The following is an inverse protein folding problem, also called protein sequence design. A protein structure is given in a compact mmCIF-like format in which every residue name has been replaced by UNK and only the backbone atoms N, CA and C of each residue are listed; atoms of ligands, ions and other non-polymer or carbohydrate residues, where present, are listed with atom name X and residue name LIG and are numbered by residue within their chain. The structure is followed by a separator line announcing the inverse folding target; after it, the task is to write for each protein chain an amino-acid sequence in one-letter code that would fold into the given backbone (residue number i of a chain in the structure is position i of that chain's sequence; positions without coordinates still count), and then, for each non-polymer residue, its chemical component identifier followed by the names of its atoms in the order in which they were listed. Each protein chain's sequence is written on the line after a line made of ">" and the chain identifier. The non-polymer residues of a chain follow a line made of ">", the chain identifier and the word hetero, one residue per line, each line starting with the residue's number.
data_IF_727128149514
#
_entry.id   IF_727128149514
#
_cell.length_a   1.000
_cell.length_b   1.000
_cell.length_c   1.000
_cell.angle_alpha   90.00
_cell.angle_beta   90.00
_cell.angle_gamma   90.00
#
_symmetry.space_group_name_H-M   'P 1'
#
loop_
_entity.id
_entity.type
_entity.pdbx_description
1 polymer ?
#
# COMPACT_ATOMS: atom_id res chain seq x y z
N UNK A 1 26.76 7.39 1.28
CA UNK A 1 26.40 8.34 0.45
C UNK A 1 25.42 9.22 1.03
N UNK A 2 25.55 10.70 0.92
CA UNK A 2 24.67 11.97 1.83
C UNK A 2 24.03 12.53 1.17
N UNK A 3 22.23 12.35 1.06
CA UNK A 3 21.47 13.16 0.41
C UNK A 3 20.99 14.44 1.07
N UNK A 4 21.15 15.53 -0.04
CA UNK A 4 20.97 16.40 0.26
C UNK A 4 19.68 17.37 -0.18
N UNK A 5 19.36 18.05 0.47
CA UNK A 5 17.98 18.81 0.24
C UNK A 5 16.67 17.40 0.14
N UNK A 6 16.89 16.90 1.46
CA UNK A 6 15.57 15.77 1.25
C UNK A 6 14.19 16.26 1.19
N UNK A 7 13.47 16.06 0.27
CA UNK A 7 11.99 16.26 0.52
C UNK A 7 11.16 14.98 0.65
N UNK A 8 10.54 14.90 1.52
CA UNK A 8 9.36 13.95 1.70
C UNK A 8 8.07 14.14 1.45
N UNK A 9 7.71 12.89 0.66
CA UNK A 9 5.99 13.40 0.33
C UNK A 9 4.69 11.92 1.08
N UNK A 10 4.10 12.32 1.32
CA UNK A 10 2.86 10.87 1.56
C UNK A 10 1.79 10.81 0.15
N UNK A 11 1.78 10.35 -0.79
CA UNK A 11 0.60 9.89 -1.20
C UNK A 11 -0.51 9.16 -1.00
N UNK A 12 -1.30 9.58 -0.70
CA UNK A 12 -2.68 9.07 -0.17
C UNK A 12 -3.77 8.46 -1.41
N UNK A 13 -4.19 7.49 -1.73
CA UNK A 13 -5.41 6.62 -2.22
C UNK A 13 -5.92 7.94 -2.73
N UNK A 14 -6.10 8.33 -4.00
CA UNK A 14 -7.32 9.38 -4.18
C UNK A 14 -7.09 10.67 -4.57
N UNK A 15 -5.85 11.29 -3.77
CA UNK A 15 -5.09 12.25 -3.97
C UNK A 15 -4.52 12.60 -5.04
N UNK A 16 -4.63 13.75 -5.93
CA UNK A 16 -4.22 14.45 -6.97
C UNK A 16 -3.08 14.94 -6.62
N UNK A 17 -2.51 15.71 -5.82
CA UNK A 17 -1.41 15.83 -5.15
C UNK A 17 -0.70 15.54 -4.16
N UNK A 18 0.35 14.96 -3.53
CA UNK A 18 1.03 14.16 -2.45
C UNK A 18 1.10 15.46 -1.33
N UNK A 19 1.39 15.34 0.24
CA UNK A 19 1.16 15.89 0.83
C UNK A 19 2.77 16.62 0.98
N UNK A 20 3.84 17.33 1.40
CA UNK A 20 4.68 17.38 1.86
C UNK A 20 5.10 17.35 3.31
N UNK A 21 5.88 16.47 3.87
CA UNK A 21 5.99 16.30 5.39
C UNK A 21 7.65 16.95 5.81
N UNK A 22 8.16 17.34 6.25
CA UNK A 22 8.73 18.30 6.97
C UNK A 22 9.79 17.59 7.76
N UNK A 23 9.37 16.89 8.49
CA UNK A 23 10.05 15.88 9.88
C UNK A 23 9.22 14.90 10.27
N UNK A 24 9.74 13.65 10.85
CA UNK A 24 8.78 12.56 11.36
C UNK A 24 7.71 12.70 11.94
N UNK A 25 7.90 13.47 13.21
CA UNK A 25 6.51 13.94 13.77
C UNK A 25 5.77 14.11 12.54
N UNK A 26 5.81 15.17 11.80
CA UNK A 26 4.69 15.69 10.86
C UNK A 26 4.11 14.71 10.06
N UNK A 27 5.41 13.74 9.39
CA UNK A 27 4.53 11.89 8.81
C UNK A 27 3.94 11.83 9.70
N UNK A 28 4.37 11.64 11.23
CA UNK A 28 2.93 10.69 11.87
C UNK A 28 1.70 11.21 12.28
N UNK A 29 1.85 12.69 12.24
CA UNK A 29 1.01 13.50 12.65
C UNK A 29 0.08 13.14 11.36
N UNK A 30 0.27 13.44 10.43
CA UNK A 30 -0.18 13.68 8.86
C UNK A 30 -0.73 11.85 8.26
N UNK A 31 0.10 10.91 8.82
CA UNK A 31 -0.35 9.51 8.62
C UNK A 31 -1.09 8.92 9.68
N UNK A 32 -1.80 9.44 10.57
CA UNK A 32 -2.72 9.20 11.59
C UNK A 32 -3.76 9.72 11.42
N UNK A 33 -3.60 11.37 11.03
CA UNK A 33 -5.11 12.18 10.82
C UNK A 33 -5.86 11.71 9.83
N UNK A 34 -5.05 10.99 8.43
CA UNK A 34 -5.51 10.74 7.56
C UNK A 34 -5.99 9.38 8.05
N UNK A 35 -5.44 8.79 9.04
CA UNK A 35 -6.27 7.29 9.33
C UNK A 35 -7.75 7.52 9.88
N UNK A 36 -8.26 8.78 10.91
CA UNK A 36 -9.70 9.40 11.14
C UNK A 36 -10.14 9.32 9.96
N UNK A 37 -9.77 10.33 9.10
CA UNK A 37 -10.17 10.52 7.61
C UNK A 37 -10.41 9.26 6.57
N UNK A 38 -10.07 8.00 7.25
CA UNK A 38 -10.45 6.67 6.26
C UNK A 38 -9.36 7.11 4.73
N UNK A 39 -8.21 8.23 4.96
CA UNK A 39 -7.43 7.75 3.73
C UNK A 39 -6.22 6.83 3.92
N UNK A 40 -6.36 5.96 3.29
CA UNK A 40 -4.83 4.94 3.44
C UNK A 40 -3.86 5.48 2.36
N UNK A 41 -2.79 5.50 2.87
CA UNK A 41 -1.41 6.03 2.66
C UNK A 41 -0.94 5.37 0.90
N UNK A 42 -0.97 5.43 0.14
CA UNK A 42 -0.32 4.71 -1.51
C UNK A 42 1.40 4.36 -0.93
N UNK A 43 2.03 5.27 -1.19
CA UNK A 43 3.52 5.34 -0.70
C UNK A 43 3.96 6.45 0.20
N UNK A 44 4.78 6.28 0.70
CA UNK A 44 6.33 7.82 1.02
C UNK A 44 7.41 7.71 -0.35
N UNK A 45 7.25 9.08 -0.32
CA UNK A 45 8.18 9.38 -1.20
C UNK A 45 9.47 10.26 -1.09
N UNK A 46 11.00 10.16 -0.68
CA UNK A 46 11.60 10.66 -0.40
C UNK A 46 12.53 10.97 -1.13
N UNK A 47 12.55 12.38 -1.82
CA UNK A 47 13.82 12.62 -3.01
C UNK A 47 14.80 13.80 -2.50
N UNK A 48 15.35 13.45 -3.41
CA UNK A 48 17.50 14.42 -2.36
C UNK A 48 18.35 14.25 -4.20
N UNK A 49 19.22 14.53 -3.79
CA UNK A 49 20.54 14.96 -4.57
C UNK A 49 21.79 14.57 -3.74
N UNK A 50 22.56 13.64 -4.56
CA UNK A 50 23.67 13.35 -3.84
C UNK A 50 24.52 14.27 -4.43
N UNK A 51 26.17 13.51 -4.04
CA UNK A 51 26.94 14.60 -4.14
C UNK A 51 27.66 15.01 -5.81
N UNK A 52 26.89 14.40 -6.72
CA UNK A 52 27.37 14.93 -8.17
C UNK A 52 26.01 15.24 -8.45
N UNK A 53 25.18 16.08 -7.67
CA UNK A 53 23.58 16.85 -8.19
C UNK A 53 22.80 15.85 -9.15
N UNK A 54 23.12 14.39 -8.54
CA UNK A 54 21.74 13.85 -9.19
C UNK A 54 20.69 13.67 -8.20
N UNK A 55 19.19 13.43 -9.43
CA UNK A 55 18.29 13.06 -8.30
C UNK A 55 18.34 12.16 -7.51
N UNK A 56 17.99 11.76 -6.38
CA UNK A 56 17.87 10.06 -5.87
C UNK A 56 16.19 10.44 -5.68
N UNK A 57 15.56 9.04 -5.49
CA UNK A 57 14.36 8.89 -5.17
C UNK A 57 14.08 7.44 -4.48
N UNK A 58 13.37 7.56 -3.09
CA UNK A 58 13.35 5.91 -2.32
C UNK A 58 11.75 6.40 -2.08
N UNK A 59 11.10 5.58 -2.34
CA UNK A 59 9.79 5.17 -1.98
C UNK A 59 9.75 4.11 -1.29
N UNK A 60 9.36 4.33 -0.06
CA UNK A 60 8.01 3.32 0.80
C UNK A 60 7.05 2.79 0.50
N UNK A 61 6.45 1.73 0.12
CA UNK A 61 5.65 1.01 -0.34
C UNK A 61 5.48 0.35 0.76
N UNK A 62 3.87 0.64 1.25
CA UNK A 62 3.55 0.21 2.65
C UNK A 62 2.10 -0.44 2.19
N UNK A 63 2.45 -2.23 2.22
CA UNK A 63 1.13 -2.97 2.22
C UNK A 63 -0.15 -2.51 2.84
N UNK A 64 0.63 -2.81 4.58
CA UNK A 64 -0.37 -1.72 5.38
C UNK A 64 0.30 -0.91 6.10
N UNK A 65 0.40 0.25 6.52
CA UNK A 65 0.87 0.94 8.04
C UNK A 65 0.18 0.72 9.19
N UNK A 66 0.83 0.04 9.81
CA UNK A 66 -0.43 -0.71 10.80
C UNK A 66 -0.07 0.63 11.67
N UNK A 67 -0.77 1.26 12.81
CA UNK A 67 -0.86 2.31 14.03
C UNK A 67 -1.24 1.42 15.02
N UNK A 68 -0.42 0.88 15.72
CA UNK A 68 -0.73 0.50 17.35
C UNK A 68 -0.84 1.53 18.06
N UNK A 69 -2.08 2.25 18.04
CA UNK A 69 -2.52 3.06 19.67
C UNK A 69 -2.59 2.35 20.39
N UNK A 70 -1.57 2.63 21.55
CA UNK A 70 -1.76 2.45 22.43
C UNK A 70 -3.32 1.57 23.40
N UNK A 71 -3.27 0.67 23.66
CA UNK A 71 -4.09 0.11 23.98
C UNK A 71 -5.32 -1.19 23.37
N UNK A 72 -4.46 -1.89 23.14
CA UNK A 72 -5.40 -3.42 22.83
C UNK A 72 -4.15 -4.05 23.13
N UNK A 73 -3.93 -4.56 23.88
CA UNK A 73 -3.02 -5.64 24.51
C UNK A 73 -4.08 -6.95 23.79
N UNK A 74 -3.33 -7.79 22.58
CA UNK A 74 -3.24 -9.47 22.48
C UNK A 74 -3.31 -9.63 20.82
N UNK A 75 -2.47 -9.29 20.38
CA UNK A 75 -2.28 -9.78 18.63
C UNK A 75 -1.59 -10.88 19.25
N UNK A 76 -2.77 -11.68 19.15
CA UNK A 76 -2.45 -13.06 18.85
C UNK A 76 -2.75 -12.95 17.30
N UNK A 77 -1.39 -13.21 16.67
CA UNK A 77 -1.10 -12.83 15.13
C UNK A 77 -2.04 -13.72 14.60
N UNK A 78 -3.32 -12.81 14.29
CA UNK A 78 -4.20 -13.37 13.00
C UNK A 78 -3.53 -13.02 11.92
N UNK A 79 -2.96 -13.69 10.88
CA UNK A 79 -2.63 -13.78 9.86
C UNK A 79 -3.73 -13.25 8.67
N UNK A 80 -5.17 -13.81 8.94
CA UNK A 80 -6.15 -13.82 8.33
C UNK A 80 -6.73 -12.24 8.25
N UNK A 81 -6.07 -11.30 9.58
CA UNK A 81 -6.41 -9.56 9.32
C UNK A 81 -4.82 -9.16 8.31
N UNK A 82 -4.09 -9.83 7.75
CA UNK A 82 -3.15 -9.19 6.52
C UNK A 82 -4.27 -9.49 5.05
N UNK A 83 -4.25 -10.75 5.60
CA UNK A 83 -4.45 -11.37 3.99
C UNK A 83 -6.13 -10.87 3.51
N UNK A 84 -6.49 -10.00 4.25
CA UNK A 84 -8.18 -9.72 3.62
C UNK A 84 -8.27 -8.31 3.36
N UNK A 85 -6.24 -7.81 3.20
CA UNK A 85 -6.25 -6.27 2.92
C UNK A 85 -5.27 -6.18 1.79
N UNK A 86 -4.46 -7.04 1.53
CA UNK A 86 -3.24 -7.04 0.22
C UNK A 86 -4.23 -7.68 -1.29
N UNK A 87 -4.05 -7.13 -2.29
CA UNK A 87 -4.69 -7.36 -3.38
C UNK A 87 -4.41 -8.74 -3.88
N UNK A 88 -2.88 -9.10 -3.91
CA UNK A 88 -1.87 -9.73 -4.40
C UNK A 88 -1.99 -11.00 -3.40
N UNK A 89 -2.27 -11.21 -2.06
CA UNK A 89 -2.72 -12.39 -1.46
C UNK A 89 -3.77 -12.63 -1.59
N UNK A 90 -4.92 -11.73 -1.95
CA UNK A 90 -6.30 -12.32 -2.48
C UNK A 90 -6.38 -13.06 -3.53
N UNK A 91 -5.59 -12.77 -4.41
CA UNK A 91 -5.70 -13.06 -5.82
C UNK A 91 -4.98 -14.72 -5.32
N UNK A 92 -3.84 -15.03 -4.40
CA UNK A 92 -2.86 -15.91 -4.35
C UNK A 92 -4.15 -16.98 -3.57
N UNK A 93 -5.27 -16.82 -2.71
CA UNK A 93 -5.89 -17.43 -2.07
C UNK A 93 -7.05 -17.74 -2.91
N UNK A 94 -7.77 -17.03 -3.17
CA UNK A 94 -8.80 -16.94 -5.18
C UNK A 94 -8.27 -18.44 -5.60
N UNK A 95 -7.03 -18.77 -5.90
CA UNK A 95 -6.03 -19.47 -6.54
C UNK A 95 -6.04 -18.69 -8.27
N UNK A 96 -6.15 -17.75 -8.33
CA UNK A 96 -6.40 -16.72 -9.47
C UNK A 96 -5.00 -16.79 -10.19
N UNK A 97 -4.11 -16.79 -8.95
CA UNK A 97 -2.44 -16.56 -9.54
C UNK A 97 -1.56 -18.13 -8.73
N UNK A 98 0.08 -17.74 -8.96
CA UNK A 98 0.59 -18.41 -8.30
C UNK A 98 1.60 -17.45 -7.71
N UNK A 99 2.43 -17.81 -6.68
CA UNK A 99 3.46 -16.96 -5.74
C UNK A 99 4.42 -16.61 -6.91
N UNK A 100 4.93 -16.87 -7.95
CA UNK A 100 5.97 -17.09 -9.35
C UNK A 100 5.18 -15.74 -10.14
N UNK A 101 3.97 -16.05 -10.19
CA UNK A 101 3.44 -15.33 -11.22
C UNK A 101 3.02 -13.47 -10.66
N UNK A 102 2.69 -13.83 -8.94
CA UNK A 102 3.06 -12.25 -8.45
C UNK A 102 4.00 -12.01 -8.18
N UNK A 103 5.14 -12.42 -7.73
CA UNK A 103 6.66 -12.12 -7.93
C UNK A 103 6.99 -11.63 -9.01
N UNK A 104 6.80 -12.24 -10.15
CA UNK A 104 7.09 -11.47 -11.19
C UNK A 104 6.47 -10.16 -11.70
N UNK A 105 5.08 -10.03 -11.14
CA UNK A 105 4.32 -8.77 -11.37
C UNK A 105 4.74 -7.86 -10.52
N UNK A 106 5.20 -7.97 -9.46
CA UNK A 106 5.60 -7.15 -8.70
C UNK A 106 7.05 -6.79 -8.85
N UNK A 107 7.55 -7.45 -9.24
CA UNK A 107 9.12 -6.74 -9.98
C UNK A 107 8.77 -5.77 -10.99
N UNK A 108 7.62 -6.09 -12.49
CA UNK A 108 8.00 -5.60 -13.47
C UNK A 108 6.92 -4.34 -12.83
N UNK A 109 6.10 -4.25 -11.82
CA UNK A 109 5.49 -3.26 -11.06
C UNK A 109 6.76 -2.31 -10.40
N UNK A 110 7.72 -2.79 -9.60
CA UNK A 110 9.03 -1.85 -9.20
C UNK A 110 9.75 -1.49 -10.40
N UNK A 111 10.21 -2.25 -11.55
CA UNK A 111 10.09 -2.13 -12.38
C UNK A 111 9.84 -0.93 -13.34
N UNK A 112 8.68 -0.94 -13.49
CA UNK A 112 7.64 0.63 -14.17
C UNK A 112 7.42 1.48 -13.25
N UNK A 113 8.62 1.74 -12.40
CA UNK A 113 8.51 2.53 -11.25
C UNK A 113 6.84 2.93 -10.75
N UNK A 114 5.84 1.91 -10.56
CA UNK A 114 4.89 1.68 -10.29
C UNK A 114 3.94 2.60 -10.86
N UNK A 115 4.19 3.14 -12.57
CA UNK A 115 3.30 3.56 -13.58
C UNK A 115 2.14 2.86 -13.54
N UNK A 116 2.31 1.29 -13.58
CA UNK A 116 1.14 0.46 -13.77
C UNK A 116 1.21 -0.11 -12.39
N UNK A 117 -0.34 -0.44 -12.23
CA UNK A 117 -1.06 -0.89 -11.22
C UNK A 117 -0.48 -2.80 -10.95
N UNK A 118 -1.01 -3.48 -10.31
CA UNK A 118 -0.28 -4.69 -10.15
C UNK A 118 -1.29 -5.56 -11.00
N UNK A 119 -2.62 -4.88 -10.69
CA UNK A 119 -3.88 -5.48 -11.40
C UNK A 119 -3.82 -5.90 -13.50
N UNK A 120 -3.53 -4.47 -13.81
CA UNK A 120 -2.86 -3.96 -14.73
C UNK A 120 -1.97 -4.65 -15.42
N UNK A 121 -0.43 -5.20 -15.07
CA UNK A 121 0.35 -5.93 -15.04
C UNK A 121 0.10 -7.39 -15.64
N UNK A 122 -1.05 -7.83 -14.21
CA UNK A 122 -1.37 -9.16 -14.41
C UNK A 122 -2.44 -9.82 -15.46
N UNK A 123 -3.11 -8.73 -15.87
CA UNK A 123 -3.90 -8.66 -17.21
C UNK A 123 -3.02 -8.45 -18.02
N UNK A 124 -2.31 -7.84 -18.82
CA UNK A 124 -1.36 -7.70 -19.75
C UNK A 124 -0.37 -8.84 -19.47
N UNK A 125 0.42 -9.41 -18.88
CA UNK A 125 0.72 -11.01 -18.73
C UNK A 125 -0.38 -11.98 -19.19
N UNK A 126 -1.45 -11.52 -19.26
CA UNK A 126 -2.15 -12.70 -19.04
C UNK A 126 -2.63 -13.80 -18.20
N UNK A 127 -2.33 -13.74 -17.01
CA UNK A 127 -2.39 -14.55 -15.99
C UNK A 127 -3.62 -14.20 -14.92
N UNK A 128 -4.90 -13.47 -15.28
CA UNK A 128 -5.91 -12.87 -15.00
C UNK A 128 -6.69 -12.48 -15.60
N UNK A 129 -7.97 -12.49 -15.66
CA UNK A 129 -9.14 -11.72 -16.68
C UNK A 129 -9.68 -10.43 -15.39
N UNK A 130 -9.54 -9.28 -16.62
CA UNK A 130 -10.24 -8.85 -16.09
C UNK A 130 -11.64 -8.65 -14.90
N UNK A 131 -12.14 -9.45 -15.14
CA UNK A 131 -13.49 -10.38 -14.29
C UNK A 131 -13.02 -10.75 -12.74
N UNK A 132 -12.14 -11.47 -13.32
CA UNK A 132 -11.25 -12.30 -11.68
C UNK A 132 -10.45 -10.83 -11.15
N UNK A 133 -9.76 -9.84 -11.84
CA UNK A 133 -9.26 -8.72 -10.83
C UNK A 133 -10.80 -8.26 -9.96
N UNK A 134 -11.80 -7.76 -10.78
CA UNK A 134 -13.37 -7.31 -10.17
C UNK A 134 -13.39 -8.24 -9.04
N UNK A 135 -13.85 -9.23 -8.89
CA UNK A 135 -13.83 -10.42 -7.82
C UNK A 135 -13.09 -10.22 -6.82
N UNK A 136 -11.69 -10.12 -7.07
CA UNK A 136 -10.94 -9.78 -5.91
C UNK A 136 -11.06 -8.75 -5.44
N UNK A 137 -11.06 -7.35 -6.04
CA UNK A 137 -11.46 -6.15 -5.66
C UNK A 137 -12.82 -6.62 -4.66
N UNK A 138 -13.57 -7.19 -5.46
CA UNK A 138 -15.31 -6.98 -4.48
C UNK A 138 -14.96 -7.71 -2.95
N UNK A 139 -14.21 -8.78 -2.87
CA UNK A 139 -13.68 -9.72 -1.88
C UNK A 139 -12.72 -8.72 -1.06
N UNK A 140 -11.74 -7.94 -1.46
CA UNK A 140 -11.14 -7.19 -0.99
C UNK A 140 -11.94 -5.85 0.05
N UNK A 141 -12.97 -5.26 -0.44
CA UNK A 141 -13.73 -4.12 -0.01
C UNK A 141 -14.87 -4.77 1.18
N UNK A 142 -15.51 -6.02 0.28
CA UNK A 142 -16.15 -6.71 1.60
C UNK A 142 -15.96 -7.46 2.50
N UNK A 143 -15.17 -7.77 2.35
CA UNK A 143 -14.06 -8.17 3.54
C UNK A 143 -13.77 -7.20 4.51
N UNK A 144 -13.37 -6.29 4.38
CA UNK A 144 -13.12 -4.99 4.70
C UNK A 144 -14.41 -4.00 5.42
N UNK A 145 -15.34 -4.13 4.54
CA UNK A 145 -16.94 -3.46 5.34
C UNK A 145 -17.60 -4.67 5.97
N UNK A 146 -17.37 -6.06 6.26
CA UNK A 146 -18.00 -6.45 7.00
C UNK A 146 -17.44 -6.64 8.40
N UNK A 147 -15.97 -6.76 8.76
CA UNK A 147 -15.27 -6.45 9.60
C UNK A 147 -15.79 -5.15 10.37
N UNK A 148 -16.28 -4.09 10.07
CA UNK A 148 -16.90 -2.89 10.46
C UNK A 148 -17.73 -2.41 11.10
N UNK A 149 -18.77 -3.43 11.02
CA UNK A 149 -19.72 -3.91 11.60
C UNK A 149 -19.38 -4.34 12.99
N UNK A 150 -18.92 -5.21 12.87
CA UNK A 150 -18.51 -6.18 14.43
C UNK A 150 -17.83 -5.41 15.30
N UNK A 151 -17.44 -4.01 15.40
CA UNK A 151 -16.31 -3.45 15.66
C UNK A 151 -17.36 -2.26 16.42
N UNK A 152 -18.27 -1.75 15.61
CA UNK A 152 -19.73 -0.63 15.86
C UNK A 152 -20.90 -1.30 16.84
N UNK A 153 -20.44 -3.01 17.26
CA UNK A 153 -21.92 -3.00 18.28
C UNK A 153 -21.47 -3.69 19.51
N UNK A 154 -19.96 -3.34 20.19
CA UNK A 154 -19.81 -3.65 21.66
C UNK A 154 -19.41 -2.23 22.12
#
# INVERSE_FOLDING_TARGET
>A
MKIKRPKCQIYFYNDQEPTDVFDLKDLISTAVINSEMKKNIEFIKINGYDDKNRKISIRFDFGSLIFEDRITIDIQHDENVRLGRLFGEILLHLEYITKEQLNECLNLQTDSHFHKKLGEILIEKGYIKPTEVLKAITHQIGESYLKKQDHIQK
#
